data_IF_074480412108
#
_entry.id   IF_074480412108
#
_cell.length_a   1.000
_cell.length_b   1.000
_cell.length_c   1.000
_cell.angle_alpha   90.00
_cell.angle_beta   90.00
_cell.angle_gamma   90.00
#
_symmetry.space_group_name_H-M   'P 1'
#
loop_
_entity.id
_entity.type
_entity.pdbx_description
1 polymer ?
#
# COMPACT_ATOMS: atom_id res chain seq x y z
N UNK A 1 37.52 20.27 32.56
CA UNK A 1 36.94 18.85 31.98
C UNK A 1 35.82 18.91 32.16
N UNK A 2 34.88 19.34 31.45
CA UNK A 2 33.40 19.02 30.97
C UNK A 2 33.59 17.33 30.37
N UNK A 3 32.86 16.28 31.07
CA UNK A 3 32.31 15.13 30.84
C UNK A 3 31.90 15.14 29.11
N UNK A 4 32.06 15.13 28.22
CA UNK A 4 30.73 15.31 26.64
C UNK A 4 30.32 13.73 26.78
N UNK A 5 29.78 13.37 27.96
CA UNK A 5 28.56 12.34 27.49
C UNK A 5 28.02 12.19 25.99
N UNK A 6 28.12 11.15 25.38
CA UNK A 6 27.72 11.24 24.18
C UNK A 6 26.15 11.49 24.10
N UNK A 7 25.56 12.22 23.62
CA UNK A 7 24.11 12.28 23.44
C UNK A 7 23.56 10.84 23.41
N UNK A 8 22.72 11.01 24.61
CA UNK A 8 21.70 9.50 24.51
C UNK A 8 21.59 9.04 23.53
N UNK A 9 21.44 7.82 22.71
CA UNK A 9 21.05 7.26 21.27
C UNK A 9 19.66 6.87 21.43
N UNK A 10 18.97 8.29 20.90
CA UNK A 10 17.59 8.10 20.42
C UNK A 10 17.12 7.00 19.81
N UNK A 11 16.50 6.08 20.44
CA UNK A 11 15.66 4.62 20.52
C UNK A 11 14.97 4.56 19.77
N UNK A 12 14.26 3.61 18.35
CA UNK A 12 13.14 3.58 17.70
C UNK A 12 12.24 2.81 18.54
N UNK A 13 12.51 2.23 19.82
CA UNK A 13 12.07 1.49 20.72
C UNK A 13 10.39 2.66 21.13
N UNK A 14 11.38 4.73 21.34
CA UNK A 14 10.30 5.30 22.07
C UNK A 14 9.50 5.59 20.66
N UNK A 15 9.84 5.35 19.42
CA UNK A 15 8.89 5.66 18.56
C UNK A 15 7.86 4.39 18.45
N UNK A 16 8.04 3.15 18.27
CA UNK A 16 7.53 2.11 18.63
C UNK A 16 6.06 2.20 19.69
N UNK A 17 6.49 2.38 20.96
CA UNK A 17 5.92 2.74 22.29
C UNK A 17 4.95 3.50 21.98
N UNK A 18 4.84 4.75 21.66
CA UNK A 18 4.44 5.57 21.00
C UNK A 18 3.01 5.35 20.11
N UNK A 19 3.59 5.04 19.22
CA UNK A 19 2.67 4.45 18.00
C UNK A 19 2.00 3.23 18.48
N UNK A 20 2.02 2.62 19.13
CA UNK A 20 1.36 1.43 19.71
C UNK A 20 0.59 2.34 20.92
N UNK A 21 0.92 2.79 21.56
CA UNK A 21 -0.07 2.88 22.95
C UNK A 21 -0.90 4.06 22.36
N UNK A 22 -0.61 4.98 21.39
CA UNK A 22 -1.62 6.17 20.55
C UNK A 22 -2.87 4.91 19.84
N UNK A 23 -2.54 4.00 19.40
CA UNK A 23 -3.46 3.45 18.59
C UNK A 23 -4.41 2.23 19.71
N UNK A 24 -3.91 1.82 20.56
CA UNK A 24 -3.83 1.48 21.91
C UNK A 24 -5.51 2.26 22.24
N UNK A 25 -5.09 3.48 22.84
CA UNK A 25 -5.56 4.45 23.45
C UNK A 25 -7.10 4.64 22.74
N UNK A 26 -6.72 5.06 20.98
CA UNK A 26 -7.87 5.30 20.26
C UNK A 26 -9.12 4.23 20.47
N UNK A 27 -8.48 2.59 20.25
CA UNK A 27 -9.12 1.18 20.41
C UNK A 27 -10.12 1.36 21.81
N UNK A 28 -9.94 1.84 22.68
CA UNK A 28 -9.94 2.06 24.48
C UNK A 28 -10.92 2.91 24.87
N UNK A 29 -10.70 3.81 23.90
CA UNK A 29 -11.76 5.30 24.04
C UNK A 29 -13.19 4.70 23.38
N UNK A 30 -12.80 4.75 22.03
CA UNK A 30 -13.77 5.00 21.04
C UNK A 30 -14.65 3.87 20.61
N UNK A 31 -16.49 3.77 20.93
CA UNK A 31 -16.66 2.56 20.24
C UNK A 31 -16.68 2.11 18.77
N UNK A 32 -16.34 0.98 18.56
CA UNK A 32 -15.92 0.23 17.31
C UNK A 32 -16.57 0.67 16.28
N UNK A 33 -17.80 0.64 16.56
CA UNK A 33 -19.01 1.23 15.43
C UNK A 33 -18.89 2.42 15.13
N UNK A 34 -18.38 3.46 15.86
CA UNK A 34 -17.90 4.85 15.44
C UNK A 34 -16.57 4.84 14.92
N UNK A 35 -15.66 4.10 15.22
CA UNK A 35 -14.15 3.87 14.35
C UNK A 35 -14.48 3.63 12.77
N UNK A 36 -15.45 2.85 13.08
CA UNK A 36 -15.49 1.82 11.30
C UNK A 36 -16.75 2.54 10.42
N UNK A 37 -16.64 3.66 11.04
CA UNK A 37 -18.27 4.26 10.30
C UNK A 37 -17.34 4.67 8.61
N UNK A 38 -16.29 5.01 8.36
CA UNK A 38 -15.91 4.92 6.92
C UNK A 38 -15.44 3.99 6.20
N UNK A 39 -15.33 2.83 6.80
CA UNK A 39 -14.64 1.66 7.03
C UNK A 39 -15.58 0.26 5.97
N UNK A 40 -14.32 -0.39 5.41
CA UNK A 40 -14.52 -2.10 4.98
C UNK A 40 -15.25 -2.75 5.67
N UNK A 41 -14.87 -2.31 7.07
CA UNK A 41 -14.63 -3.50 8.05
C UNK A 41 -16.49 -4.24 8.63
N UNK A 42 -17.54 -3.85 8.00
CA UNK A 42 -18.61 -4.09 8.14
C UNK A 42 -18.92 -5.04 6.63
N UNK A 43 -18.47 -5.22 5.52
CA UNK A 43 -18.69 -5.88 4.35
C UNK A 43 -17.38 -7.23 4.86
N UNK A 44 -16.50 -7.03 5.14
CA UNK A 44 -15.61 -8.02 5.88
C UNK A 44 -16.68 -8.66 6.73
N UNK A 45 -16.89 -8.29 8.05
CA UNK A 45 -17.60 -9.20 9.06
C UNK A 45 -18.86 -9.43 7.94
N UNK A 46 -19.58 -9.45 7.38
CA UNK A 46 -20.98 -9.70 6.49
C UNK A 46 -20.28 -11.14 5.35
N UNK A 47 -18.73 -10.69 4.94
CA UNK A 47 -18.42 -11.56 3.98
C UNK A 47 -17.80 -13.30 5.11
N UNK A 48 -17.39 -12.88 5.80
CA UNK A 48 -17.10 -13.72 7.01
C UNK A 48 -18.02 -14.39 8.03
N UNK A 49 -18.89 -13.79 7.88
CA UNK A 49 -20.18 -14.35 7.95
C UNK A 49 -21.13 -15.60 7.47
N UNK A 50 -20.83 -15.42 6.46
CA UNK A 50 -21.25 -16.57 5.29
C UNK A 50 -20.73 -17.82 5.63
N UNK A 51 -19.47 -17.58 6.19
CA UNK A 51 -18.85 -19.23 6.93
C UNK A 51 -19.53 -19.89 8.17
N UNK A 52 -20.08 -19.05 8.78
CA UNK A 52 -21.18 -19.92 9.64
C UNK A 52 -22.66 -20.77 9.03
N UNK A 53 -22.77 -20.38 7.77
CA UNK A 53 -23.58 -20.74 7.05
C UNK A 53 -22.55 -22.06 6.14
N UNK A 54 -21.86 -22.36 6.16
CA UNK A 54 -20.95 -23.44 4.93
C UNK A 54 -20.32 -22.85 4.18
N UNK A 55 -20.66 -21.22 3.89
CA UNK A 55 -20.35 -20.64 2.43
C UNK A 55 -18.93 -20.19 2.80
N UNK A 56 -18.32 -20.64 1.42
CA UNK A 56 -16.82 -20.31 1.83
C UNK A 56 -16.05 -19.88 0.45
N UNK A 57 -15.56 -18.36 0.74
CA UNK A 57 -14.93 -17.41 -0.45
C UNK A 57 -14.03 -18.29 -1.70
N UNK A 58 -14.41 -18.57 -2.91
CA UNK A 58 -13.42 -19.14 -3.93
C UNK A 58 -13.91 -20.56 -4.34
N UNK A 59 -15.52 -21.01 -3.25
CA UNK A 59 -16.03 -22.25 -3.32
C UNK A 59 -17.52 -22.34 -3.39
N UNK A 60 -18.10 -21.22 -3.06
CA UNK A 60 -19.37 -21.24 -3.06
C UNK A 60 -20.09 -20.14 -3.69
N UNK A 61 -19.15 -18.84 -3.43
CA UNK A 61 -19.11 -17.44 -3.75
C UNK A 61 -17.92 -17.25 -4.27
N UNK A 62 -17.87 -15.81 -5.42
CA UNK A 62 -16.40 -15.08 -5.45
C UNK A 62 -16.37 -14.01 -4.95
N UNK A 63 -14.72 -13.79 -4.40
CA UNK A 63 -14.28 -12.58 -3.71
C UNK A 63 -13.88 -11.59 -4.52
N UNK A 64 -14.01 -10.27 -4.16
CA UNK A 64 -13.07 -9.51 -4.64
C UNK A 64 -11.52 -9.41 -4.43
N UNK A 65 -11.19 -9.83 -3.26
CA UNK A 65 -10.04 -10.00 -2.79
C UNK A 65 -9.23 -11.26 -2.44
N UNK A 66 -7.88 -11.47 -2.65
CA UNK A 66 -7.25 -12.39 -2.63
C UNK A 66 -7.47 -12.99 -1.49
N UNK A 67 -7.25 -14.31 -1.90
CA UNK A 67 -7.43 -15.41 -0.84
C UNK A 67 -6.92 -15.75 0.46
N UNK A 68 -5.37 -14.54 0.86
CA UNK A 68 -4.53 -14.41 1.80
C UNK A 68 -5.68 -13.91 2.70
N UNK A 69 -6.78 -12.56 2.59
CA UNK A 69 -6.79 -12.06 3.81
C UNK A 69 -8.03 -12.50 4.11
N UNK A 70 -9.16 -12.98 3.30
CA UNK A 70 -10.54 -14.10 3.40
C UNK A 70 -10.10 -14.94 4.52
N UNK A 71 -9.52 -15.71 3.84
CA UNK A 71 -9.24 -17.24 4.17
C UNK A 71 -8.42 -17.40 5.59
N UNK A 72 -7.14 -16.10 5.57
CA UNK A 72 -6.40 -16.35 6.95
C UNK A 72 -6.69 -15.69 8.03
N UNK A 73 -7.07 -14.87 7.60
CA UNK A 73 -7.25 -13.39 8.49
C UNK A 73 -9.00 -13.20 8.78
N UNK A 74 -9.76 -13.35 7.62
CA UNK A 74 -11.36 -12.55 7.85
C UNK A 74 -11.81 -13.62 9.09
N UNK A 75 -11.97 -15.19 8.12
CA UNK A 75 -12.87 -15.94 8.60
C UNK A 75 -12.38 -16.29 10.37
N UNK A 76 -10.99 -16.28 10.04
CA UNK A 76 -10.96 -17.03 11.35
C UNK A 76 -11.39 -15.99 12.51
N UNK A 77 -11.05 -14.36 12.36
CA UNK A 77 -11.04 -13.47 12.87
C UNK A 77 -12.76 -13.46 13.43
N UNK A 78 -13.59 -13.81 12.70
CA UNK A 78 -15.34 -13.87 12.90
C UNK A 78 -15.17 -14.68 13.76
N UNK A 79 -15.11 -16.24 13.71
CA UNK A 79 -14.62 -17.17 14.54
C UNK A 79 -14.09 -16.98 16.03
N UNK A 80 -13.42 -16.45 15.82
CA UNK A 80 -12.74 -15.64 17.51
C UNK A 80 -13.53 -14.45 18.04
N UNK A 81 -14.12 -14.13 17.35
CA UNK A 81 -15.27 -12.79 17.59
C UNK A 81 -16.35 -13.47 18.62
N UNK A 82 -16.99 -14.51 18.20
CA UNK A 82 -17.80 -15.25 18.31
C UNK A 82 -19.28 -14.59 17.51
N UNK A 83 -18.96 -14.09 16.33
CA UNK A 83 -19.63 -13.93 15.74
C UNK A 83 -20.37 -12.33 16.27
N UNK A 84 -19.43 -11.42 16.61
CA UNK A 84 -19.92 -10.50 17.27
C UNK A 84 -18.51 -9.19 16.67
N UNK A 85 -19.72 -8.46 16.11
CA UNK A 85 -18.63 -7.16 14.88
C UNK A 85 -17.73 -6.27 15.91
N UNK A 86 -18.51 -6.12 17.44
CA UNK A 86 -17.44 -5.09 18.32
C UNK A 86 -16.31 -5.72 18.64
N UNK A 87 -16.48 -7.39 18.89
CA UNK A 87 -15.19 -7.78 19.40
C UNK A 87 -14.04 -8.51 17.91
N UNK A 88 -15.36 -8.21 16.99
CA UNK A 88 -14.18 -8.20 15.53
C UNK A 88 -13.48 -7.92 14.83
N UNK A 89 -13.72 -6.10 15.12
CA UNK A 89 -13.40 -4.85 14.91
C UNK A 89 -11.87 -5.07 15.71
N UNK A 90 -12.25 -5.19 17.14
CA UNK A 90 -10.97 -5.00 18.24
C UNK A 90 -9.59 -6.12 17.58
N UNK A 91 -10.33 -7.68 17.21
CA UNK A 91 -9.52 -8.60 16.88
C UNK A 91 -8.38 -7.95 15.66
N UNK A 92 -9.51 -7.73 14.36
CA UNK A 92 -8.73 -7.49 13.49
C UNK A 92 -7.73 -6.19 13.16
N UNK A 93 -8.49 -5.06 14.37
CA UNK A 93 -7.54 -4.29 14.74
C UNK A 93 -6.50 -4.11 15.28
N UNK A 94 -6.17 -4.89 16.14
CA UNK A 94 -5.23 -5.52 16.64
C UNK A 94 -4.13 -6.39 16.17
N UNK A 95 -4.34 -7.49 14.77
CA UNK A 95 -4.05 -7.81 13.82
C UNK A 95 -3.15 -6.81 12.98
N UNK A 96 -3.80 -5.95 12.24
CA UNK A 96 -3.46 -4.88 11.61
C UNK A 96 -2.18 -3.97 12.15
N UNK A 97 -2.97 -4.07 13.77
CA UNK A 97 -1.60 -3.11 14.07
C UNK A 97 -0.18 -3.83 14.11
N UNK A 98 -0.47 -5.02 14.44
CA UNK A 98 1.21 -5.95 14.62
C UNK A 98 1.62 -5.95 13.46
N UNK A 99 0.62 -5.75 12.24
CA UNK A 99 1.80 -5.71 10.75
C UNK A 99 2.17 -4.41 10.21
N UNK A 100 1.56 -3.26 11.41
CA UNK A 100 2.07 -1.47 10.97
C UNK A 100 3.16 -1.67 12.03
N UNK A 101 3.00 -2.21 13.07
CA UNK A 101 4.49 -1.84 13.94
C UNK A 101 5.50 -2.58 13.18
N UNK A 102 5.35 -4.15 12.35
CA UNK A 102 6.06 -4.34 11.27
C UNK A 102 6.74 -3.56 10.41
N UNK A 103 5.59 -2.92 9.76
CA UNK A 103 5.97 -1.80 8.65
C UNK A 103 6.52 -0.79 9.21
N UNK A 104 6.36 -0.37 10.14
CA UNK A 104 7.42 0.77 11.43
C UNK A 104 8.60 0.40 11.53
N UNK A 105 9.16 -0.45 11.64
CA UNK A 105 10.48 -1.55 12.26
C UNK A 105 11.13 -1.54 10.65
N UNK A 106 10.26 -1.65 9.34
CA UNK A 106 10.93 -2.07 8.55
C UNK A 106 11.51 -0.77 7.56
N UNK A 107 10.73 -0.02 7.87
CA UNK A 107 10.97 1.58 7.62
C UNK A 107 11.96 2.16 7.97
N UNK A 108 12.07 1.83 9.67
CA UNK A 108 13.15 2.08 10.39
C UNK A 108 14.53 1.90 9.68
N UNK A 109 14.39 -0.08 9.47
CA UNK A 109 15.91 -0.36 8.92
C UNK A 109 15.99 -0.30 7.58
N UNK A 110 15.08 0.49 6.87
CA UNK A 110 15.58 0.84 5.20
C UNK A 110 15.84 1.80 5.09
N UNK A 111 15.54 3.06 6.43
CA UNK A 111 15.93 4.36 6.10
C UNK A 111 17.27 4.39 6.51
N UNK A 112 17.59 3.02 7.75
CA UNK A 112 19.12 3.20 8.50
C UNK A 112 19.67 3.15 7.57
N UNK A 113 19.99 2.03 6.67
CA UNK A 113 20.86 1.48 5.71
C UNK A 113 20.77 2.48 4.61
N UNK A 114 19.77 3.47 4.52
CA UNK A 114 20.09 4.48 3.26
C UNK A 114 20.65 6.04 3.36
N UNK A 115 20.55 6.15 4.68
CA UNK A 115 20.62 7.44 5.03
C UNK A 115 21.06 7.52 7.19
N UNK A 116 21.50 6.63 7.60
CA UNK A 116 21.98 6.40 8.99
C UNK A 116 20.97 6.68 9.66
N UNK A 117 21.16 6.20 11.19
CA UNK A 117 20.26 6.47 12.18
C UNK A 117 19.68 8.15 12.23
N UNK A 118 20.00 8.78 12.78
CA UNK A 118 19.58 10.76 13.17
C UNK A 118 18.45 9.98 12.14
N UNK A 119 18.18 10.39 10.76
CA UNK A 119 17.54 10.62 9.58
C UNK A 119 16.53 9.27 9.70
N UNK A 120 16.75 8.07 9.77
CA UNK A 120 15.79 7.15 10.20
C UNK A 120 15.18 7.05 11.14
N UNK A 121 15.41 7.79 12.03
CA UNK A 121 14.42 8.21 13.48
C UNK A 121 13.56 9.20 12.92
N UNK A 122 14.01 10.04 12.34
CA UNK A 122 12.93 11.64 11.88
C UNK A 122 11.84 10.54 10.91
N UNK A 123 12.24 9.96 10.33
CA UNK A 123 11.50 9.20 9.05
C UNK A 123 10.33 8.53 10.08
N UNK A 124 10.61 7.63 11.01
CA UNK A 124 9.77 6.86 11.69
C UNK A 124 8.90 7.57 13.09
N UNK A 125 9.49 8.82 13.19
CA UNK A 125 8.45 9.49 13.79
C UNK A 125 7.87 10.41 12.94
N UNK A 126 8.20 11.06 11.92
CA UNK A 126 6.98 11.55 11.04
C UNK A 126 5.83 10.38 10.46
N UNK A 127 6.31 9.47 10.09
CA UNK A 127 5.37 8.20 10.09
C UNK A 127 4.08 7.99 11.33
N UNK A 128 4.58 7.57 12.37
CA UNK A 128 4.25 8.20 13.16
C UNK A 128 3.07 9.01 13.84
N UNK A 129 3.48 10.49 13.48
CA UNK A 129 3.23 11.37 13.35
C UNK A 129 1.75 11.36 12.79
N UNK A 130 1.66 11.26 11.44
CA UNK A 130 1.38 11.12 10.03
C UNK A 130 -0.47 11.25 10.36
N UNK A 131 -1.40 11.62 10.72
CA UNK A 131 -2.49 11.20 10.94
C UNK A 131 -3.46 10.19 9.79
N UNK A 132 -2.99 10.65 8.35
CA UNK A 132 -3.46 9.24 7.29
C UNK A 132 -3.36 8.09 7.95
N UNK A 133 -2.28 7.50 8.31
CA UNK A 133 -1.95 5.89 8.76
C UNK A 133 -2.96 5.73 9.57
N UNK A 134 -3.22 6.44 10.96
CA UNK A 134 -3.93 6.30 11.91
C UNK A 134 -5.72 6.31 11.25
N UNK A 135 -5.83 6.67 10.60
CA UNK A 135 -6.93 6.79 9.89
C UNK A 135 -7.66 5.50 9.08
N UNK A 136 -6.78 5.01 8.03
CA UNK A 136 -6.27 4.07 6.97
C UNK A 136 -6.40 3.18 7.68
N UNK A 137 -6.17 2.66 9.18
CA UNK A 137 -5.84 1.52 9.94
C UNK A 137 -7.31 1.06 10.32
N UNK A 138 -7.52 1.94 10.81
CA UNK A 138 -9.22 1.61 11.23
C UNK A 138 -10.06 1.59 9.73
N UNK A 139 -9.76 1.72 8.74
CA UNK A 139 -10.42 1.24 7.65
C UNK A 139 -10.25 0.22 6.75
N UNK A 140 -8.91 -0.29 6.86
CA UNK A 140 -9.17 -1.37 6.08
C UNK A 140 -7.97 -2.61 6.32
N UNK A 141 -7.52 -3.58 5.58
CA UNK A 141 -6.44 -4.42 5.96
C UNK A 141 -5.44 -4.11 5.25
N UNK A 142 -5.16 -2.62 4.24
CA UNK A 142 -3.99 -2.33 3.64
C UNK A 142 -2.71 -2.23 4.25
N UNK A 143 -2.56 -2.03 5.83
CA UNK A 143 -1.33 -2.81 6.77
C UNK A 143 -0.84 -3.76 6.71
N UNK A 144 -1.12 -4.68 5.90
CA UNK A 144 -0.72 -6.38 5.54
C UNK A 144 -0.08 -6.44 4.33
N UNK A 145 -0.39 -5.33 3.49
CA UNK A 145 0.04 -4.96 2.22
C UNK A 145 0.84 -3.90 2.21
N UNK A 146 1.27 -3.20 3.04
CA UNK A 146 2.53 -2.46 3.02
C UNK A 146 3.82 -3.45 4.15
N UNK A 147 3.26 -4.67 5.12
CA UNK A 147 4.38 -5.27 5.54
C UNK A 147 4.92 -6.10 4.54
N UNK A 148 4.21 -6.63 3.43
CA UNK A 148 4.65 -7.22 2.35
C UNK A 148 5.36 -6.92 1.48
N UNK A 149 5.27 -5.65 1.39
CA UNK A 149 6.02 -4.39 -0.12
C UNK A 149 7.25 -4.45 0.97
N UNK A 150 6.89 -3.76 2.08
CA UNK A 150 8.34 -3.03 2.70
C UNK A 150 9.36 -4.62 2.85
N UNK A 151 8.71 -5.51 3.48
CA UNK A 151 9.07 -6.62 3.31
C UNK A 151 10.09 -7.11 2.56
N UNK A 152 9.55 -7.04 1.17
CA UNK A 152 10.29 -7.45 0.03
C UNK A 152 11.24 -6.57 -0.84
N UNK A 153 11.25 -5.13 -0.31
CA UNK A 153 11.96 -4.07 -0.33
C UNK A 153 13.77 -4.52 0.24
N UNK A 154 12.66 -4.52 1.58
CA UNK A 154 13.98 -4.85 2.54
C UNK A 154 14.73 -6.32 2.15
N UNK A 155 14.13 -7.52 1.62
CA UNK A 155 15.07 -8.73 1.79
C UNK A 155 15.61 -8.79 0.59
N UNK A 156 15.28 -7.54 -0.87
CA UNK A 156 16.25 -7.36 -1.92
C UNK A 156 17.42 -6.93 -1.74
N UNK A 157 17.10 -5.49 -0.92
CA UNK A 157 18.29 -4.89 -0.54
C UNK A 157 19.35 -5.90 0.30
N UNK A 158 18.95 -6.80 1.03
CA UNK A 158 19.64 -7.87 1.48
C UNK A 158 20.27 -9.02 0.80
N UNK A 159 19.66 -8.77 -0.25
CA UNK A 159 19.68 -10.26 -1.45
C UNK A 159 19.61 -11.54 -0.60
N UNK A 160 18.51 -11.48 -0.13
CA UNK A 160 17.57 -12.51 0.51
C UNK A 160 16.63 -13.16 -0.52
N UNK A 161 16.71 -13.83 -1.52
CA UNK A 161 15.98 -13.74 -2.84
C UNK A 161 15.15 -14.49 -2.32
N UNK A 162 14.97 -15.52 -1.59
CA UNK A 162 13.84 -16.31 -1.25
C UNK A 162 12.85 -15.37 -0.15
N UNK A 163 13.37 -14.85 0.25
CA UNK A 163 12.15 -14.23 1.34
C UNK A 163 11.66 -13.02 0.57
N UNK A 164 12.48 -12.44 -0.45
CA UNK A 164 11.69 -11.20 -1.65
C UNK A 164 10.55 -12.22 -1.86
N UNK A 165 10.75 -13.33 -2.50
CA UNK A 165 9.90 -13.74 -3.14
C UNK A 165 8.45 -14.28 -2.41
N UNK A 166 8.30 -14.83 -0.92
CA UNK A 166 7.57 -15.22 -0.17
C UNK A 166 6.59 -13.55 0.14
N UNK A 167 7.72 -12.93 0.27
CA UNK A 167 7.02 -11.60 0.65
C UNK A 167 6.21 -11.24 -0.62
N UNK A 168 6.16 -11.30 -1.71
CA UNK A 168 5.44 -10.51 -3.13
C UNK A 168 5.12 -11.61 -3.24
N UNK A 169 4.93 -12.95 -3.05
CA UNK A 169 3.73 -14.11 -3.22
C UNK A 169 2.76 -13.53 -1.97
N UNK A 170 3.05 -13.48 -1.00
CA UNK A 170 1.81 -13.12 0.19
C UNK A 170 1.39 -11.99 -0.27
N UNK A 171 2.15 -10.88 -0.18
CA UNK A 171 1.72 -9.46 -0.94
C UNK A 171 0.71 -9.56 -2.13
N UNK A 172 1.22 -10.48 -3.23
CA UNK A 172 0.09 -11.03 -4.31
C UNK A 172 -1.44 -11.54 -3.99
N UNK A 173 -0.86 -12.14 -2.66
CA UNK A 173 -2.43 -12.82 -2.07
C UNK A 173 -3.02 -12.01 -1.42
N UNK A 174 -2.96 -11.07 -1.20
CA UNK A 174 -3.50 -9.53 -0.68
C UNK A 174 -4.34 -8.85 -1.18
N UNK A 175 -3.27 -8.47 -2.00
CA UNK A 175 -3.81 -7.63 -3.45
C UNK A 175 -2.58 -7.82 -4.54
N UNK A 176 -3.27 -8.21 -5.75
CA UNK A 176 -2.02 -8.49 -6.84
C UNK A 176 -1.29 -7.63 -7.46
N UNK A 177 -1.10 -6.05 -7.23
CA UNK A 177 -0.31 -5.20 -7.68
C UNK A 177 1.27 -5.76 -7.27
N UNK A 178 1.11 -5.91 -5.66
CA UNK A 178 3.14 -6.44 -5.02
C UNK A 178 3.40 -6.99 -6.11
N UNK A 179 2.91 -7.68 -7.31
CA UNK A 179 3.61 -8.87 -8.58
C UNK A 179 4.58 -7.95 -9.30
N UNK A 180 3.78 -6.26 -9.10
CA UNK A 180 4.60 -5.38 -10.09
C UNK A 180 6.15 -5.07 -9.14
N UNK A 181 7.04 -5.75 -7.86
CA UNK A 181 7.85 -5.53 -7.29
C UNK A 181 9.15 -6.80 -8.17
N UNK A 182 8.56 -8.15 -8.94
CA UNK A 182 9.32 -8.50 -9.68
C UNK A 182 10.64 -7.36 -10.30
N UNK A 183 9.73 -6.43 -11.37
CA UNK A 183 10.64 -5.83 -11.76
C UNK A 183 11.98 -4.97 -10.59
N UNK A 184 11.50 -4.71 -9.59
CA UNK A 184 11.97 -4.28 -8.39
C UNK A 184 13.26 -5.13 -8.62
N UNK A 185 12.87 -6.78 -8.85
CA UNK A 185 13.89 -7.77 -8.35
C UNK A 185 14.78 -8.03 -9.43
N UNK A 186 14.39 -7.42 -10.56
CA UNK A 186 15.52 -7.52 -12.01
C UNK A 186 16.22 -6.00 -11.54
N UNK A 187 16.26 -5.05 -11.35
CA UNK A 187 16.69 -3.69 -10.74
C UNK A 187 17.84 -3.87 -9.95
N UNK A 188 17.55 -4.80 -8.84
CA UNK A 188 18.19 -5.55 -7.71
C UNK A 188 19.58 -6.67 -8.27
N UNK A 189 18.67 -6.99 -8.56
CA UNK A 189 20.15 -8.61 -8.94
C UNK A 189 20.10 -9.17 -10.50
N UNK A 190 19.37 -8.21 -11.59
CA UNK A 190 19.02 -8.82 -12.47
C UNK A 190 18.29 -9.91 -12.80
N UNK A 191 18.00 -10.49 -14.44
CA UNK A 191 17.30 -11.50 -14.47
C UNK A 191 17.26 -12.71 -13.30
N UNK A 192 18.55 -13.04 -12.98
CA UNK A 192 18.79 -14.05 -12.37
C UNK A 192 17.71 -14.49 -11.02
N UNK A 193 17.95 -13.02 -10.39
CA UNK A 193 17.59 -12.39 -8.96
C UNK A 193 15.94 -12.59 -9.26
N UNK A 194 15.30 -12.08 -10.31
CA UNK A 194 14.40 -11.79 -10.78
C UNK A 194 13.53 -13.41 -10.81
N UNK A 195 14.22 -14.40 -11.65
CA UNK A 195 13.30 -15.28 -11.77
C UNK A 195 13.37 -16.17 -10.36
N UNK A 196 14.01 -16.39 -9.84
CA UNK A 196 14.70 -17.17 -8.47
C UNK A 196 13.05 -16.21 -7.40
N UNK A 197 13.11 -14.81 -7.20
CA UNK A 197 12.07 -14.17 -6.92
C UNK A 197 10.83 -14.91 -7.24
N UNK A 198 10.55 -14.82 -8.49
CA UNK A 198 9.63 -15.16 -9.33
C UNK A 198 8.93 -16.18 -9.28
N UNK A 199 9.84 -17.19 -9.32
CA UNK A 199 9.28 -18.90 -8.49
C UNK A 199 8.92 -18.98 -7.48
N UNK A 200 9.68 -18.34 -6.33
CA UNK A 200 9.11 -18.38 -5.32
C UNK A 200 7.80 -17.85 -5.02
N UNK A 201 7.40 -16.49 -5.06
CA UNK A 201 6.16 -15.68 -4.97
C UNK A 201 4.77 -16.54 -6.14
N UNK A 202 5.69 -17.06 -7.43
CA UNK A 202 4.30 -17.75 -8.08
C UNK A 202 4.53 -19.58 -7.19
N UNK A 203 5.26 -19.97 -6.45
CA UNK A 203 5.10 -21.32 -5.34
C UNK A 203 4.24 -21.04 -4.49
N UNK A 204 3.98 -19.80 -3.99
CA UNK A 204 3.08 -18.89 -3.31
C UNK A 204 2.17 -19.06 -3.56
N UNK A 205 1.43 -18.16 -4.51
CA UNK A 205 0.38 -17.76 -5.49
C UNK A 205 -0.35 -19.91 -5.35
N UNK A 206 0.26 -20.57 -6.39
CA UNK A 206 -0.16 -21.82 -6.43
C UNK A 206 -0.60 -22.55 -5.09
N UNK A 207 0.08 -22.50 -3.63
CA UNK A 207 -0.24 -23.17 -2.55
C UNK A 207 -1.46 -22.59 -2.37
N UNK A 208 -1.70 -21.60 -2.59
CA UNK A 208 -3.23 -20.93 -2.25
C UNK A 208 -4.56 -21.11 -3.55
N UNK A 209 -3.74 -21.16 -4.55
CA UNK A 209 -4.64 -20.98 -5.49
C UNK A 209 -5.09 -22.19 -6.14
N UNK A 210 -4.21 -23.16 -6.24
CA UNK A 210 -4.55 -24.24 -6.60
C UNK A 210 -5.52 -25.16 -5.67
N UNK A 211 -5.65 -25.61 -4.46
CA UNK A 211 -6.28 -26.02 -3.40
C UNK A 211 -7.91 -25.33 -3.68
N UNK A 212 -7.98 -24.28 -3.70
CA UNK A 212 -9.19 -23.99 -4.60
C UNK A 212 -9.87 -23.86 -5.93
N UNK A 213 -8.46 -24.40 -6.99
CA UNK A 213 -9.38 -24.05 -7.99
C UNK A 213 -9.93 -25.57 -8.56
N UNK A 214 -9.03 -26.78 -7.26
CA UNK A 214 -9.34 -27.74 -7.69
C UNK A 214 -10.99 -27.65 -6.65
N UNK A 215 -10.95 -27.84 -5.60
CA UNK A 215 -12.44 -27.39 -5.11
C UNK A 215 -13.26 -26.74 -5.77
N UNK A 216 -13.42 -25.62 -6.42
CA UNK A 216 -14.16 -25.25 -7.19
C UNK A 216 -13.71 -24.18 -8.76
N UNK A 217 -13.03 -24.49 -9.81
CA UNK A 217 -12.63 -23.67 -10.49
C UNK A 217 -13.69 -22.67 -11.12
N UNK A 218 -15.00 -22.66 -10.92
CA UNK A 218 -15.46 -21.46 -11.47
C UNK A 218 -15.40 -20.26 -10.60
N UNK A 219 -15.98 -21.00 -8.94
CA UNK A 219 -15.66 -19.51 -8.48
C UNK A 219 -14.24 -19.31 -8.14
N UNK A 220 -13.27 -19.68 -8.47
CA UNK A 220 -11.88 -19.61 -7.94
C UNK A 220 -11.35 -18.59 -9.40
N UNK A 221 -12.29 -19.07 -10.63
CA UNK A 221 -11.92 -17.97 -11.73
C UNK A 221 -12.35 -16.74 -11.73
N UNK A 222 -13.80 -16.89 -11.08
CA UNK A 222 -14.34 -15.83 -11.08
C UNK A 222 -13.88 -14.60 -10.39
N UNK A 223 -13.91 -15.07 -9.00
CA UNK A 223 -12.60 -14.05 -8.32
C UNK A 223 -11.81 -13.41 -8.78
N UNK A 224 -10.56 -14.37 -9.55
CA UNK A 224 -9.28 -13.61 -10.27
C UNK A 224 -10.01 -12.47 -11.21
N UNK A 225 -11.15 -13.09 -11.93
CA UNK A 225 -11.84 -12.09 -12.66
C UNK A 225 -12.36 -10.76 -12.28
N UNK A 226 -12.78 -10.91 -11.19
CA UNK A 226 -13.84 -10.21 -10.61
C UNK A 226 -13.10 -8.77 -10.89
N UNK A 227 -12.14 -8.29 -10.73
CA UNK A 227 -11.03 -7.17 -11.06
C UNK A 227 -11.71 -6.33 -12.37
N UNK A 228 -11.53 -7.71 -13.36
CA UNK A 228 -12.04 -6.83 -14.84
C UNK A 228 -13.35 -6.57 -14.68
N UNK A 229 -13.87 -7.14 -14.21
CA UNK A 229 -15.69 -6.80 -14.65
C UNK A 229 -15.68 -5.26 -13.56
N UNK A 230 -14.72 -4.89 -12.63
CA UNK A 230 -14.92 -3.30 -11.85
C UNK A 230 -15.01 -2.52 -12.67
N UNK A 231 -15.97 -1.39 -12.91
CA UNK A 231 -16.37 -0.60 -13.52
C UNK A 231 -15.21 0.69 -12.96
N UNK A 232 -14.78 1.80 -13.66
CA UNK A 232 -14.08 2.69 -12.71
C UNK A 232 -14.19 2.96 -11.94
N UNK A 233 -13.48 4.06 -11.29
CA UNK A 233 -13.94 5.01 -10.35
C UNK A 233 -13.04 6.03 -9.75
N UNK A 234 -13.19 7.08 -9.41
CA UNK A 234 -12.44 7.88 -8.61
C UNK A 234 -11.01 8.36 -9.52
N UNK A 235 -11.35 7.91 -10.85
CA UNK A 235 -10.03 8.59 -11.32
C UNK A 235 -10.06 9.29 -12.52
N UNK A 236 -9.13 9.59 -13.87
CA UNK A 236 -9.33 10.37 -14.88
C UNK A 236 -10.04 9.35 -16.19
N UNK A 237 -9.97 8.03 -15.87
CA UNK A 237 -10.98 6.79 -16.08
C UNK A 237 -12.18 7.18 -16.09
N UNK A 238 -12.60 7.49 -14.87
CA UNK A 238 -14.00 7.07 -14.10
C UNK A 238 -14.37 8.67 -14.70
N UNK A 239 -14.04 9.89 -14.92
CA UNK A 239 -14.34 11.18 -15.95
C UNK A 239 -14.68 10.72 -16.99
N UNK A 240 -13.85 9.78 -17.79
CA UNK A 240 -13.94 9.52 -19.09
C UNK A 240 -14.84 8.29 -19.31
N UNK A 241 -15.53 7.68 -18.26
CA UNK A 241 -16.10 6.70 -18.39
C UNK A 241 -17.80 7.21 -18.31
N UNK A 242 -17.62 8.53 -17.50
CA UNK A 242 -18.64 9.03 -16.71
C UNK A 242 -19.62 8.66 -15.67
N UNK A 243 -18.41 8.02 -14.52
CA UNK A 243 -18.65 7.10 -13.74
C UNK A 243 -18.26 7.93 -12.22
N UNK A 244 -19.41 8.99 -12.26
CA UNK A 244 -18.89 10.13 -11.34
C UNK A 244 -19.52 9.56 -9.95
N UNK A 245 -20.40 8.61 -9.85
CA UNK A 245 -21.07 8.57 -8.48
C UNK A 245 -20.44 6.73 -8.13
N UNK A 246 -19.65 6.19 -8.88
CA UNK A 246 -18.77 4.73 -8.13
C UNK A 246 -18.12 4.95 -7.43
N UNK A 247 -18.03 4.42 -6.33
CA UNK A 247 -17.12 4.00 -5.28
C UNK A 247 -16.36 2.91 -5.19
N UNK A 248 -16.53 2.39 -6.50
CA UNK A 248 -15.82 0.72 -6.72
C UNK A 248 -15.99 -0.25 -5.90
N UNK A 249 -17.33 -0.13 -5.34
CA UNK A 249 -18.11 -0.93 -4.52
C UNK A 249 -18.26 -2.18 -5.66
N UNK A 250 -18.95 -3.46 -5.50
CA UNK A 250 -19.66 -4.30 -6.10
C UNK A 250 -20.86 -4.58 -6.03
N UNK A 251 -21.90 -5.01 -6.23
CA UNK A 251 -23.05 -5.52 -6.45
C UNK A 251 -23.55 -6.09 -4.70
N UNK A 252 -24.74 -6.37 -4.97
CA UNK A 252 -25.14 -6.85 -3.49
C UNK A 252 -24.83 -8.09 -3.24
N UNK A 253 -24.76 -8.83 -2.01
CA UNK A 253 -24.04 -9.85 -1.96
C UNK A 253 -24.15 -11.23 -2.36
N UNK A 254 -25.68 -10.92 -2.91
CA UNK A 254 -26.24 -12.35 -3.53
C UNK A 254 -26.03 -12.14 -4.39
N UNK A 255 -25.24 -11.10 -5.72
CA UNK A 255 -24.71 -11.42 -6.80
C UNK A 255 -23.35 -12.19 -6.55
N UNK A 256 -22.99 -11.91 -5.32
CA UNK A 256 -21.72 -12.73 -5.30
C UNK A 256 -21.95 -14.44 -5.58
N UNK A 257 -23.14 -14.97 -5.25
CA UNK A 257 -23.46 -16.48 -5.20
C UNK A 257 -23.37 -17.09 -7.54
N UNK A 258 -23.43 -16.10 -7.88
CA UNK A 258 -23.07 -16.28 -9.44
C UNK A 258 -22.12 -15.87 -10.04
N UNK A 259 -21.44 -16.83 -10.45
CA UNK A 259 -19.75 -16.55 -11.30
C UNK A 259 -20.02 -15.93 -12.38
N UNK A 260 -20.79 -15.82 -13.08
CA UNK A 260 -20.96 -15.26 -14.37
C UNK A 260 -21.53 -13.30 -13.70
N UNK A 261 -21.83 -13.06 -12.76
CA UNK A 261 -21.83 -11.86 -12.00
C UNK A 261 -20.40 -11.22 -11.84
N UNK A 262 -19.35 -12.14 -11.61
CA UNK A 262 -17.89 -11.50 -11.04
C UNK A 262 -17.60 -10.88 -12.43
N UNK A 263 -17.79 -10.75 -13.57
CA UNK A 263 -17.64 -10.00 -14.79
C UNK A 263 -18.47 -8.69 -15.29
N UNK A 264 -19.44 -8.55 -14.57
CA UNK A 264 -20.50 -7.63 -14.84
C UNK A 264 -20.35 -6.48 -14.35
N UNK A 265 -20.01 -4.86 -15.07
CA UNK A 265 -20.34 -4.31 -14.96
C UNK A 265 -21.35 -3.41 -13.92
N UNK A 266 -21.47 -3.34 -13.02
CA UNK A 266 -22.01 -2.27 -11.83
C UNK A 266 -22.76 -1.20 -12.73
N UNK A 267 -21.60 0.15 -13.03
CA UNK A 267 -21.45 1.09 -13.56
C UNK A 267 -21.52 1.21 -14.94
N UNK A 268 -20.72 2.16 -15.96
CA UNK A 268 -21.09 2.32 -17.25
C UNK A 268 -19.34 1.39 -17.63
N UNK A 269 -19.27 0.63 -18.42
CA UNK A 269 -18.05 0.29 -18.74
C UNK A 269 -17.38 1.01 -19.52
N UNK A 270 -15.88 0.29 -19.29
CA UNK A 270 -14.55 1.08 -19.67
C UNK A 270 -14.30 1.35 -20.98
N UNK A 271 -14.66 2.83 -21.37
CA UNK A 271 -14.21 2.86 -23.10
C UNK A 271 -13.01 2.45 -23.20
N UNK A 272 -12.31 2.54 -22.75
CA UNK A 272 -10.71 2.31 -22.86
C UNK A 272 -10.25 0.99 -22.45
N UNK A 273 -9.55 -0.12 -23.07
CA UNK A 273 -9.62 -1.89 -22.17
C UNK A 273 -8.07 -1.33 -21.04
N UNK A 274 -8.19 -1.80 -20.36
CA UNK A 274 -7.61 -1.58 -19.27
C UNK A 274 -5.96 -2.18 -19.32
N UNK A 275 -5.96 -3.55 -20.74
CA UNK A 275 -4.94 -3.74 -21.26
C UNK A 275 -4.02 -2.75 -22.03
N UNK A 276 -4.81 -2.06 -22.92
CA UNK A 276 -4.19 -1.02 -23.96
C UNK A 276 -3.72 0.38 -22.59
N UNK A 277 -4.35 0.43 -21.61
CA UNK A 277 -3.71 1.73 -20.71
C UNK A 277 -2.42 0.97 -20.21
N UNK A 278 -2.65 0.25 -19.55
CA UNK A 278 -1.16 -0.55 -19.03
C UNK A 278 -0.32 -0.49 -20.11
N UNK A 279 0.05 -0.91 -21.55
CA UNK A 279 1.00 -0.44 -22.01
C UNK A 279 1.90 0.88 -22.10
N UNK A 280 2.04 2.19 -22.29
CA UNK A 280 2.47 3.50 -21.65
C UNK A 280 2.97 3.02 -20.54
N UNK A 281 2.26 2.46 -19.23
CA UNK A 281 2.78 2.53 -18.43
C UNK A 281 3.78 1.74 -17.88
N UNK A 282 3.51 0.14 -18.61
CA UNK A 282 4.52 -1.12 -18.48
C UNK A 282 5.77 -0.53 -19.47
N UNK A 283 5.73 0.51 -20.40
CA UNK A 283 6.94 0.56 -20.91
C UNK A 283 7.71 1.35 -20.31
N UNK A 284 7.10 2.78 -19.35
CA UNK A 284 8.29 3.66 -18.96
C UNK A 284 8.29 2.48 -17.66
N UNK A 285 8.04 1.70 -17.13
CA UNK A 285 8.21 1.01 -16.10
C UNK A 285 9.27 -0.18 -16.48
N UNK A 286 9.30 -1.18 -17.17
CA UNK A 286 10.35 -1.52 -18.18
C UNK A 286 11.52 -0.36 -18.12
N UNK A 287 11.43 0.24 -19.10
CA UNK A 287 12.54 1.22 -19.76
C UNK A 287 13.41 1.71 -17.67
N UNK A 288 12.83 1.95 -17.44
CA UNK A 288 13.26 2.95 -15.76
C UNK A 288 14.05 1.76 -15.18
N UNK A 289 12.89 0.69 -14.74
CA UNK A 289 13.60 -0.34 -13.54
C UNK A 289 14.67 -1.33 -14.37
N UNK A 290 14.61 -1.59 -15.52
CA UNK A 290 15.56 -2.64 -16.24
C UNK A 290 17.13 -1.81 -16.19
N UNK A 291 17.32 -0.45 -16.08
CA UNK A 291 18.14 0.24 -16.22
C UNK A 291 19.33 -0.31 -14.99
N UNK A 292 20.50 0.10 -15.18
CA UNK A 292 21.59 -0.44 -13.84
C UNK A 292 21.09 0.67 -12.75
N UNK A 293 20.96 0.26 -11.75
CA UNK A 293 20.89 1.57 -10.27
C UNK A 293 22.21 2.59 -10.62
N UNK A 294 21.70 3.55 -10.53
CA UNK A 294 22.59 4.91 -10.72
C UNK A 294 23.09 5.22 -9.12
N UNK A 295 22.31 5.07 -7.90
CA UNK A 295 22.26 5.28 -6.48
C UNK A 295 23.05 4.40 -5.58
N UNK A 296 23.36 4.10 -4.33
CA UNK A 296 23.17 3.15 -3.75
C UNK A 296 21.64 2.43 -3.54
N UNK A 297 21.79 1.14 -3.51
CA UNK A 297 20.65 0.33 -3.55
C UNK A 297 19.54 0.94 -2.69
N UNK A 298 20.38 0.99 -0.87
CA UNK A 298 19.19 1.30 -0.15
C UNK A 298 18.51 2.71 -0.29
N UNK A 299 19.32 3.47 -1.32
CA UNK A 299 18.01 4.54 -1.74
C UNK A 299 17.42 4.43 -2.99
N UNK A 300 17.96 3.94 -4.32
CA UNK A 300 17.80 3.00 -5.33
C UNK A 300 15.97 2.36 -5.37
N UNK A 301 16.15 1.04 -4.66
CA UNK A 301 14.84 0.03 -4.60
C UNK A 301 13.79 1.20 -3.75
N UNK A 302 13.68 1.65 -2.73
CA UNK A 302 12.71 2.12 -2.61
C UNK A 302 11.54 3.56 -3.11
N UNK A 303 12.89 4.06 -3.99
CA UNK A 303 12.61 4.85 -4.62
C UNK A 303 11.92 4.29 -6.44
N UNK A 304 12.59 3.39 -6.52
CA UNK A 304 11.95 2.41 -7.82
C UNK A 304 11.00 2.17 -6.99
N UNK A 305 10.60 1.46 -6.30
CA UNK A 305 9.53 1.14 -5.57
C UNK A 305 7.94 1.97 -5.42
N UNK A 306 8.19 3.10 -5.00
CA UNK A 306 7.85 4.45 -5.01
C UNK A 306 7.17 4.42 -6.58
N UNK A 307 8.00 4.43 -7.13
CA UNK A 307 7.89 5.33 -8.74
C UNK A 307 6.77 3.85 -9.37
N UNK A 308 6.96 3.13 -9.34
CA UNK A 308 6.17 1.71 -9.89
C UNK A 308 5.02 2.01 -9.11
N UNK A 309 5.14 2.16 -7.73
CA UNK A 309 3.57 2.48 -7.10
C UNK A 309 2.80 3.55 -7.75
N UNK A 310 3.81 4.79 -8.07
CA UNK A 310 3.21 6.12 -8.80
C UNK A 310 2.23 5.41 -10.35
N UNK A 311 3.10 5.01 -11.15
CA UNK A 311 2.77 3.99 -12.38
C UNK A 311 1.53 3.51 -12.27
N UNK A 312 1.78 2.67 -11.01
CA UNK A 312 0.22 1.15 -10.95
C UNK A 312 -1.26 2.89 -10.57
N UNK A 313 -0.64 3.67 -9.49
CA UNK A 313 -1.84 4.33 -9.54
C UNK A 313 -2.70 5.37 -10.36
N UNK A 314 -1.57 5.26 -11.49
CA UNK A 314 -2.24 6.48 -12.94
C UNK A 314 -2.53 5.25 -14.19
N UNK A 315 -2.01 4.30 -13.90
CA UNK A 315 -3.14 3.17 -15.02
C UNK A 315 -3.84 3.01 -14.28
N UNK A 316 -4.66 2.65 -12.93
CA UNK A 316 -5.42 1.92 -12.36
C UNK A 316 -6.63 2.52 -12.74
N UNK A 317 -8.02 1.68 -13.35
CA UNK A 317 -9.03 2.62 -13.30
C UNK A 317 -9.60 2.58 -12.00
N UNK A 318 -9.27 2.69 -10.57
CA UNK A 318 -10.11 2.77 -9.61
C UNK A 318 -9.03 3.36 -8.93
N UNK A 319 -9.56 4.25 -7.88
CA UNK A 319 -8.89 5.19 -6.38
C UNK A 319 -9.20 4.73 -5.37
N UNK A 320 -9.08 4.55 -4.53
CA UNK A 320 -8.68 4.05 -3.09
C UNK A 320 -8.34 4.87 -1.81
N UNK A 321 -8.58 5.99 -1.17
CA UNK A 321 -8.04 6.39 0.15
C UNK A 321 -7.15 5.59 0.91
N UNK A 322 -7.08 4.41 0.82
CA UNK A 322 -6.60 3.68 1.76
C UNK A 322 -5.12 3.31 1.03
N UNK A 323 -5.02 3.18 -0.28
CA UNK A 323 -3.85 2.97 -0.93
C UNK A 323 -2.94 4.32 -0.86
N UNK A 324 -2.94 5.23 -0.30
CA UNK A 324 -1.77 6.27 0.26
C UNK A 324 -1.40 5.63 1.29
N UNK A 325 -1.75 4.42 2.02
CA UNK A 325 -0.45 3.62 3.23
C UNK A 325 0.62 3.25 2.78
N UNK A 326 0.00 2.51 1.54
CA UNK A 326 1.27 2.07 0.88
C UNK A 326 2.36 3.11 0.44
N UNK A 327 1.83 4.13 -0.02
CA UNK A 327 2.66 4.98 -0.58
C UNK A 327 3.63 5.90 0.24
N UNK A 328 3.09 6.07 1.73
CA UNK A 328 3.79 7.24 2.81
C UNK A 328 5.13 6.85 2.95
N UNK A 329 5.37 5.41 3.23
CA UNK A 329 6.59 4.82 3.77
C UNK A 329 7.35 4.67 2.22
N UNK A 330 7.44 4.54 1.66
CA UNK A 330 8.11 5.08 0.24
C UNK A 330 8.48 6.26 -0.07
N UNK A 331 7.63 7.42 -0.13
CA UNK A 331 8.16 8.47 -0.52
C UNK A 331 8.54 8.97 0.63
N UNK A 332 8.42 8.91 2.27
CA UNK A 332 9.33 8.86 3.14
C UNK A 332 11.12 8.57 3.08
N UNK A 333 10.63 7.08 2.35
CA UNK A 333 12.34 6.79 1.95
C UNK A 333 12.70 7.49 0.53
N UNK A 334 11.85 7.64 -0.14
CA UNK A 334 12.31 7.89 -1.72
C UNK A 334 12.69 9.53 -1.92
N UNK A 335 12.02 10.77 -1.42
CA UNK A 335 11.80 12.48 -1.59
C UNK A 335 12.91 12.79 -0.60
N UNK A 336 13.28 13.75 -0.34
CA UNK A 336 13.35 15.00 0.61
C UNK A 336 12.44 14.71 1.59
N UNK A 337 12.76 14.82 2.90
CA UNK A 337 11.65 14.84 4.11
C UNK A 337 10.58 15.77 3.70
N UNK A 338 10.79 17.20 3.78
CA UNK A 338 10.09 17.95 3.62
C UNK A 338 8.84 18.14 2.26
N UNK A 339 9.69 17.49 1.03
CA UNK A 339 8.64 16.85 0.07
C UNK A 339 8.27 16.08 0.10
N UNK A 340 8.78 14.64 1.13
CA UNK A 340 7.48 13.71 1.20
C UNK A 340 6.39 13.74 2.03
N UNK A 341 6.72 14.53 3.26
CA UNK A 341 5.56 15.01 4.23
C UNK A 341 4.04 15.99 3.44
N UNK A 342 4.88 17.03 2.38
CA UNK A 342 4.15 17.85 2.00
C UNK A 342 3.06 16.86 0.86
N UNK A 343 3.42 15.48 0.29
CA UNK A 343 2.89 15.39 -0.64
C UNK A 343 2.07 14.37 -0.21
N UNK A 344 2.52 13.77 1.25
CA UNK A 344 1.32 12.94 1.86
C UNK A 344 0.37 13.77 2.76
N UNK A 345 0.69 15.10 3.32
CA UNK A 345 -0.24 15.71 3.40
C UNK A 345 -0.97 15.84 2.76
N UNK A 346 -1.03 16.78 1.28
CA UNK A 346 -1.68 17.26 0.27
C UNK A 346 -2.67 16.16 -0.16
N UNK A 347 -2.41 14.82 -0.72
CA UNK A 347 -2.81 13.98 -0.98
C UNK A 347 -3.47 13.10 0.11
N UNK A 348 -3.73 13.52 1.40
CA UNK A 348 -4.42 12.91 1.99
C UNK A 348 -5.72 13.83 2.75
N UNK A 349 -5.07 15.22 2.03
CA UNK A 349 -6.44 16.40 2.48
C UNK A 349 -7.54 16.27 1.26
N UNK A 350 -6.93 15.88 -0.12
CA UNK A 350 -7.77 15.35 -1.03
C UNK A 350 -8.42 14.26 -1.21
N UNK A 351 -8.02 13.13 -0.13
CA UNK A 351 -8.58 12.28 0.05
C UNK A 351 -9.81 12.09 1.24
N UNK A 352 -9.43 13.06 1.84
CA UNK A 352 -10.44 13.36 3.40
C UNK A 352 -11.40 14.26 2.56
N UNK A 353 -11.38 15.08 1.77
CA UNK A 353 -12.18 15.89 0.99
C UNK A 353 -13.13 15.15 -0.20
N UNK A 354 -12.12 14.19 -0.91
CA UNK A 354 -13.23 13.21 -1.69
C UNK A 354 -13.78 11.90 -0.86
N UNK A 355 -13.45 11.84 -0.11
CA UNK A 355 -14.62 10.17 0.32
C UNK A 355 -15.36 10.93 1.61
N UNK A 356 -15.14 11.57 2.79
CA UNK A 356 -15.96 11.88 3.79
C UNK A 356 -16.55 13.12 3.54
N UNK A 357 -16.42 14.04 2.25
CA UNK A 357 -17.04 15.08 2.38
C UNK A 357 -17.85 15.10 1.04
N UNK A 358 -17.08 14.71 -0.16
CA UNK A 358 -17.84 14.80 -1.35
C UNK A 358 -18.75 13.86 -1.64
N UNK A 359 -18.19 12.05 -1.72
CA UNK A 359 -18.94 11.58 -2.22
C UNK A 359 -20.06 10.77 -0.76
N UNK A 360 -19.64 10.69 0.68
CA UNK A 360 -20.77 10.52 1.66
C UNK A 360 -21.46 11.87 1.29
N UNK A 361 -21.76 12.85 1.37
CA UNK A 361 -22.44 14.04 0.49
C UNK A 361 -23.42 14.07 -0.30
N UNK A 362 -23.19 12.94 -1.70
CA UNK A 362 -23.48 13.35 -2.97
C UNK A 362 -22.72 14.48 -3.81
N UNK A 363 -21.80 15.17 -2.82
CA UNK A 363 -21.69 16.47 -3.81
C UNK A 363 -20.72 15.93 -5.36
N UNK A 364 -21.49 14.91 -5.97
CA UNK A 364 -20.14 14.48 -7.03
C UNK A 364 -19.73 15.63 -8.19
N UNK A 365 -20.17 16.59 -8.50
CA UNK A 365 -20.29 18.06 -9.22
C UNK A 365 -18.71 18.00 -9.00
N UNK A 366 -18.33 17.80 -7.54
CA UNK A 366 -17.04 18.47 -7.51
C UNK A 366 -15.69 17.71 -7.28
N UNK A 367 -16.28 16.18 -7.77
CA UNK A 367 -14.87 15.22 -8.37
C UNK A 367 -14.47 15.23 -9.12
N UNK A 368 -14.67 16.08 -10.29
CA UNK A 368 -13.78 16.33 -11.28
C UNK A 368 -12.68 17.38 -10.82
N UNK A 369 -12.70 18.16 -10.06
CA UNK A 369 -11.72 18.52 -9.44
C UNK A 369 -10.72 17.74 -8.46
N UNK A 370 -11.23 17.51 -7.57
CA UNK A 370 -10.37 16.23 -6.67
C UNK A 370 -9.65 15.40 -7.52
N UNK A 371 -10.21 14.58 -8.61
CA UNK A 371 -9.67 13.60 -9.58
C UNK A 371 -8.41 14.40 -10.35
N UNK A 372 -8.84 15.58 -10.82
CA UNK A 372 -7.49 16.47 -11.72
C UNK A 372 -6.21 16.84 -10.37
N UNK A 373 -6.77 17.26 -9.87
CA UNK A 373 -5.63 17.55 -8.67
C UNK A 373 -4.73 16.17 -8.04
N UNK A 374 -5.38 15.24 -7.71
CA UNK A 374 -4.69 14.25 -7.54
C UNK A 374 -3.96 13.67 -8.83
N UNK A 375 -4.25 13.77 -9.79
CA UNK A 375 -3.81 13.12 -11.08
C UNK A 375 -2.42 13.32 -11.25
N UNK A 376 -2.72 14.82 -11.25
CA UNK A 376 -1.59 16.20 -11.21
C UNK A 376 -0.53 15.38 -10.40
N UNK A 377 -0.93 15.81 -9.11
CA UNK A 377 0.15 15.54 -7.77
C UNK A 377 0.51 14.30 -8.20
N UNK A 378 0.26 13.06 -8.48
CA UNK A 378 0.82 11.37 -8.53
C UNK A 378 1.87 11.48 -10.29
N UNK A 379 1.14 12.87 -11.35
CA UNK A 379 2.07 12.50 -12.37
C UNK A 379 3.55 13.93 -11.89
N UNK A 380 3.64 14.46 -11.11
CA UNK A 380 4.31 15.08 -10.04
C UNK A 380 5.19 14.32 -9.19
N UNK A 381 4.56 13.51 -8.50
CA UNK A 381 5.36 12.56 -7.95
C UNK A 381 6.35 11.57 -8.71
N UNK A 382 5.84 11.42 -9.99
CA UNK A 382 6.13 10.10 -10.76
C UNK A 382 7.18 10.45 -11.63
N UNK A 383 7.47 11.99 -11.74
CA UNK A 383 8.29 12.62 -12.72
C UNK A 383 9.64 12.84 -11.42
N UNK A 384 9.19 13.22 -10.34
CA UNK A 384 9.99 13.79 -9.11
C UNK A 384 11.37 12.52 -8.97
N UNK A 385 10.11 11.13 -8.94
CA UNK A 385 11.17 10.05 -8.45
C UNK A 385 11.75 9.62 -10.00
N UNK A 386 11.12 9.54 -10.78
CA UNK A 386 11.90 9.47 -11.99
C UNK A 386 13.46 10.11 -12.19
N UNK A 387 13.45 11.30 -11.79
CA UNK A 387 14.45 12.48 -12.07
C UNK A 387 15.95 12.00 -10.70
N UNK A 388 15.22 11.26 -9.77
CA UNK A 388 16.43 10.80 -8.51
C UNK A 388 16.68 9.53 -8.93
N UNK A 389 16.36 8.74 -9.68
CA UNK A 389 16.11 7.46 -10.43
C UNK A 389 17.34 8.19 -11.38
N UNK A 390 17.28 8.69 -12.07
CA UNK A 390 18.37 8.75 -13.36
C UNK A 390 19.38 10.19 -13.55
N UNK A 391 19.35 10.61 -12.48
CA UNK A 391 20.42 11.86 -12.23
C UNK A 391 20.99 11.70 -10.81
N UNK A 392 22.43 10.58 -10.87
CA UNK A 392 23.00 10.71 -9.56
C UNK A 392 23.24 11.75 -8.90
N UNK A 393 23.90 12.83 -9.56
CA UNK A 393 24.84 13.81 -8.92
C UNK A 393 23.75 14.93 -8.03
N UNK A 394 22.43 15.35 -8.29
CA UNK A 394 21.36 15.97 -7.70
C UNK A 394 21.22 15.73 -5.68
N UNK A 395 21.46 14.92 -5.75
CA UNK A 395 21.38 13.33 -4.32
C UNK A 395 23.30 14.02 -3.66
N UNK A 396 23.97 14.72 -4.09
CA UNK A 396 24.93 15.30 -3.76
C UNK A 396 25.33 16.60 -3.31
N UNK A 397 24.28 17.64 -3.26
CA UNK A 397 24.20 18.86 -3.15
C UNK A 397 23.06 19.29 -2.73
N UNK A 398 22.54 18.70 -0.98
CA UNK A 398 22.37 19.66 0.15
C UNK A 398 23.11 19.35 1.43
N UNK A 399 24.16 20.37 1.38
CA UNK A 399 24.98 20.15 2.44
C UNK A 399 24.20 20.65 3.58
N UNK A 400 23.96 19.95 4.99
CA UNK A 400 23.52 20.30 6.41
C UNK A 400 23.73 21.99 6.13
N UNK A 401 23.01 22.80 5.88
CA UNK A 401 22.63 23.78 6.64
C UNK A 401 22.92 23.97 7.87
N UNK A 402 24.13 24.23 8.50
CA UNK A 402 24.75 24.02 9.65
C UNK A 402 26.30 23.67 10.00
N UNK A 403 27.16 23.07 8.88
CA UNK A 403 28.64 22.92 8.65
C UNK A 403 29.40 23.89 8.81
N UNK A 404 28.88 25.07 8.29
CA UNK A 404 29.78 25.91 7.20
C UNK A 404 30.04 27.18 8.26
N UNK A 405 30.12 27.33 9.87
CA UNK A 405 30.25 28.54 10.75
C UNK A 405 31.52 28.23 11.79
N UNK A 406 32.18 27.23 11.58
CA UNK A 406 33.14 26.60 13.14
C UNK A 406 34.43 26.38 12.27
N UNK A 407 34.72 27.13 10.97
CA UNK A 407 36.12 27.10 10.27
C UNK A 407 36.63 28.20 10.10
N UNK A 408 36.45 29.48 10.79
CA UNK A 408 36.61 31.07 10.51
C UNK A 408 37.03 31.61 11.48
N UNK A 409 37.86 31.17 12.80
CA UNK A 409 37.89 31.92 14.47
C UNK A 409 39.50 30.60 14.69
N UNK A 410 40.41 30.33 13.78
CA UNK A 410 41.59 29.89 14.38
C UNK A 410 42.71 30.63 13.25
N UNK A 411 43.02 31.42 13.21
CA UNK A 411 44.02 32.23 12.44
C UNK A 411 44.04 33.67 12.84
N UNK A 412 44.30 34.39 13.65
CA UNK A 412 45.39 35.25 14.39
C UNK A 412 45.82 36.13 15.80
#
# INVERSE_FOLDING_TARGET
MRSTQPPRRASVWWTLLLFVSARLMILMIWPPEQLTYYSDYHLYFRLAALSATGQWPFVHYWSEYPPLFPLLLNIPLYWLSGGTFKNYVVLLSIVLLACEVGSLYLLYRLARAGYGQARALRIVWTYAALFVPVFIWLGTFEALTVLFVLGGVWALLHKRNGLAGLCIGLGAMTKLWPLGLLLLAWRAGGWRCALVVGLVALSVCLVFLTPLYMLSPEFTLASLQSQMGKSSWQTVWALLDGNLSNTGNFGPLVERFSAARATVPLHNPSRVPSWLTLLPFAAIALFVLTRRPTQRAARDLPTAAALLLMLFFLWSKGWSPQWQLVAIPLLLLALPWERAVLFTVVLGLINALEWPVILSRGLTRLLPLTITLRTLLLVMLAWELYQQLASPSRARAAPLAGESSVRSEEGG
#
